data_IF_601955477132
#
_entry.id   IF_601955477132
#
_cell.length_a   1.000
_cell.length_b   1.000
_cell.length_c   1.000
_cell.angle_alpha   90.00
_cell.angle_beta   90.00
_cell.angle_gamma   90.00
#
_symmetry.space_group_name_H-M   'P 1'
#
loop_
_entity.id
_entity.type
_entity.pdbx_description
1 polymer ?
#
# COMPACT_ATOMS: atom_id res chain seq x y z
N UNK A 1 5.96 17.80 56.29
CA UNK A 1 4.83 16.97 55.43
C UNK A 1 4.56 18.22 54.32
N UNK A 2 5.74 17.65 53.55
CA UNK A 2 6.02 18.03 51.92
C UNK A 2 5.01 16.96 51.35
N UNK A 3 3.65 16.85 50.05
CA UNK A 3 3.15 15.93 49.63
C UNK A 3 3.44 15.35 48.00
N UNK A 4 4.65 14.72 48.25
CA UNK A 4 5.03 14.03 46.51
C UNK A 4 3.61 13.50 45.64
N UNK A 5 3.77 14.82 44.62
CA UNK A 5 2.87 14.51 43.66
C UNK A 5 3.87 13.64 42.66
N UNK A 6 3.81 11.90 42.53
CA UNK A 6 3.91 11.55 41.86
C UNK A 6 3.42 11.68 40.13
N UNK A 7 3.63 12.10 39.39
CA UNK A 7 3.29 12.41 38.04
C UNK A 7 2.82 10.89 37.20
N UNK A 8 2.25 10.41 37.22
CA UNK A 8 1.46 9.18 36.87
C UNK A 8 1.52 9.14 34.81
N UNK A 9 3.14 9.07 34.38
CA UNK A 9 3.40 8.84 32.98
C UNK A 9 2.93 7.74 32.99
N UNK A 10 1.50 7.38 32.61
CA UNK A 10 0.74 6.54 31.94
C UNK A 10 0.92 6.54 30.20
N UNK A 11 2.30 5.80 29.92
CA UNK A 11 2.42 5.31 28.80
C UNK A 11 1.28 4.55 28.59
N UNK A 12 0.69 5.81 27.57
CA UNK A 12 -0.49 4.77 26.31
C UNK A 12 0.13 4.13 25.54
N UNK A 13 0.44 2.74 25.50
CA UNK A 13 0.15 1.71 24.44
C UNK A 13 -0.58 2.63 23.16
N UNK A 14 -0.24 3.10 22.40
CA UNK A 14 -0.71 3.62 21.27
C UNK A 14 -0.45 2.04 19.81
N UNK A 15 -0.82 0.95 20.88
CA UNK A 15 -1.18 -0.13 19.93
C UNK A 15 -2.57 0.21 18.78
N UNK A 16 -2.04 0.57 17.25
CA UNK A 16 -3.73 -0.25 16.63
C UNK A 16 -4.44 -0.53 17.20
N UNK A 17 -5.51 -0.39 17.92
CA UNK A 17 -6.90 -0.91 18.07
C UNK A 17 -7.53 -1.01 17.35
N UNK A 18 -7.58 -2.52 16.56
CA UNK A 18 -9.11 -3.11 15.97
C UNK A 18 -9.49 -3.99 16.70
N UNK A 19 -11.10 -3.92 16.56
CA UNK A 19 -12.09 -5.15 16.95
C UNK A 19 -11.21 -6.64 16.55
N UNK A 20 -11.43 -7.41 17.74
CA UNK A 20 -10.74 -8.24 17.72
C UNK A 20 -11.70 -9.65 16.83
N UNK A 21 -13.09 -9.32 16.89
CA UNK A 21 -13.99 -9.86 16.34
C UNK A 21 -14.15 -10.01 14.92
N UNK A 22 -13.67 -8.66 14.40
CA UNK A 22 -13.54 -7.99 13.05
C UNK A 22 -11.85 -8.67 12.34
N UNK A 23 -11.11 -8.64 13.64
CA UNK A 23 -9.58 -9.56 13.20
C UNK A 23 -10.14 -11.11 12.45
N UNK A 24 -11.07 -11.34 13.68
CA UNK A 24 -11.05 -13.12 13.30
C UNK A 24 -11.88 -13.39 11.88
N UNK A 25 -12.85 -12.45 11.79
CA UNK A 25 -14.25 -12.25 10.74
C UNK A 25 -12.47 -12.71 9.37
N UNK A 26 -12.25 -11.20 9.26
CA UNK A 26 -11.31 -11.34 8.01
C UNK A 26 -10.31 -12.68 8.07
N UNK A 27 -9.72 -13.10 9.17
CA UNK A 27 -9.17 -14.48 9.15
C UNK A 27 -10.47 -15.62 8.78
N UNK A 28 -11.28 -15.69 8.63
CA UNK A 28 -11.92 -16.63 8.80
C UNK A 28 -12.73 -16.61 7.39
N UNK A 29 -12.88 -15.77 6.69
CA UNK A 29 -13.17 -14.97 5.08
C UNK A 29 -11.89 -15.05 4.65
N UNK A 30 -10.67 -14.83 4.87
CA UNK A 30 -9.15 -15.06 4.04
C UNK A 30 -8.77 -16.45 3.90
N UNK A 31 -9.54 -17.21 4.87
CA UNK A 31 -9.42 -18.72 5.16
C UNK A 31 -10.40 -19.44 4.25
N UNK A 32 -11.38 -19.19 4.09
CA UNK A 32 -12.15 -19.81 3.21
C UNK A 32 -12.15 -19.19 2.05
N UNK A 33 -11.03 -18.53 1.56
CA UNK A 33 -10.84 -18.39 -0.18
C UNK A 33 -9.78 -18.77 -0.65
N UNK A 34 -8.65 -18.96 0.39
CA UNK A 34 -7.43 -19.59 -0.12
C UNK A 34 -7.20 -20.72 0.12
N UNK A 35 -6.91 -21.85 -0.66
CA UNK A 35 -6.34 -22.86 -0.22
C UNK A 35 -5.16 -23.59 -0.94
N UNK A 36 -4.40 -24.63 0.04
CA UNK A 36 -3.00 -25.15 -0.33
C UNK A 36 -2.88 -25.27 -1.99
N UNK A 37 -3.65 -25.54 -2.81
CA UNK A 37 -3.58 -26.06 -3.65
C UNK A 37 -4.16 -25.53 -5.57
N UNK A 38 -5.24 -24.68 -5.11
CA UNK A 38 -5.93 -23.61 -6.28
C UNK A 38 -5.18 -21.94 -5.57
N UNK A 39 -4.79 -21.13 -6.64
CA UNK A 39 -4.99 -19.52 -6.59
C UNK A 39 -6.00 -18.81 -6.32
N UNK A 40 -6.56 -17.78 -5.04
CA UNK A 40 -7.14 -17.73 -4.93
C UNK A 40 -7.96 -16.83 -6.55
N UNK A 41 -9.09 -17.32 -7.22
CA UNK A 41 -9.80 -15.64 -7.97
C UNK A 41 -10.10 -14.73 -7.14
N UNK A 42 -9.48 -13.85 -7.70
CA UNK A 42 -9.83 -12.25 -7.14
C UNK A 42 -11.41 -11.76 -7.54
N UNK A 43 -12.06 -12.22 -7.95
CA UNK A 43 -13.33 -11.86 -8.78
C UNK A 43 -14.21 -12.65 -7.31
N UNK A 44 -13.87 -13.89 -7.28
CA UNK A 44 -14.59 -14.35 -6.42
C UNK A 44 -14.32 -14.11 -5.01
N UNK A 45 -13.19 -13.92 -4.44
CA UNK A 45 -12.52 -12.91 -3.52
C UNK A 45 -13.63 -11.93 -2.94
N UNK A 46 -13.85 -11.09 -4.26
CA UNK A 46 -14.19 -9.53 -3.94
C UNK A 46 -16.03 -9.94 -4.06
N UNK A 47 -16.32 -10.75 -4.50
CA UNK A 47 -17.52 -10.98 -4.05
C UNK A 47 -18.24 -11.53 -2.55
N UNK A 48 -17.13 -12.39 -2.11
CA UNK A 48 -17.04 -12.90 -1.32
C UNK A 48 -16.86 -11.93 0.32
N UNK A 49 -15.97 -10.64 0.16
CA UNK A 49 -15.54 -9.25 0.64
C UNK A 49 -17.00 -8.69 0.79
N UNK A 50 -17.48 -8.78 -0.28
CA UNK A 50 -18.75 -7.23 -0.76
C UNK A 50 -20.08 -8.05 0.13
N UNK A 51 -20.39 -9.33 0.19
CA UNK A 51 -20.61 -10.33 0.89
C UNK A 51 -21.34 -9.89 2.45
N UNK A 52 -19.82 -9.67 3.28
CA UNK A 52 -19.85 -9.80 4.33
C UNK A 52 -19.46 -8.32 4.52
N UNK A 53 -19.44 -6.98 3.86
CA UNK A 53 -19.40 -5.65 3.43
C UNK A 53 -18.09 -5.71 4.22
N UNK A 54 -17.00 -6.44 3.91
CA UNK A 54 -15.68 -5.94 3.49
C UNK A 54 -15.08 -5.14 2.82
N UNK A 55 -16.01 -4.93 1.19
CA UNK A 55 -15.19 -4.85 0.10
C UNK A 55 -15.11 -3.36 0.23
N UNK A 56 -16.23 -2.72 0.68
CA UNK A 56 -15.98 -0.80 1.39
C UNK A 56 -15.93 -0.36 2.48
N UNK A 57 -15.10 -0.70 3.03
CA UNK A 57 -15.02 -1.12 4.23
C UNK A 57 -14.49 0.78 4.87
N UNK A 58 -14.17 1.24 4.44
CA UNK A 58 -13.81 2.76 4.29
C UNK A 58 -14.49 3.81 3.70
N UNK A 59 -15.40 3.21 2.72
CA UNK A 59 -16.69 4.28 2.46
C UNK A 59 -17.81 4.84 3.38
N UNK A 60 -18.66 5.77 3.22
CA UNK A 60 -19.38 6.28 4.22
C UNK A 60 -20.25 5.07 4.40
N UNK A 61 -21.42 4.99 5.13
CA UNK A 61 -22.43 4.46 5.01
C UNK A 61 -23.59 5.23 3.72
N UNK A 62 -23.51 6.22 3.48
CA UNK A 62 -24.25 6.75 2.67
C UNK A 62 -23.99 6.51 1.23
N UNK A 63 -22.68 5.76 0.94
CA UNK A 63 -22.04 5.46 0.16
C UNK A 63 -21.83 3.44 0.08
N UNK A 64 -23.05 3.02 0.78
CA UNK A 64 -23.05 1.67 0.92
C UNK A 64 -21.94 1.13 1.45
N UNK A 65 -20.99 1.63 2.25
CA UNK A 65 -19.34 1.47 3.15
C UNK A 65 -19.96 0.91 4.14
N UNK A 66 -18.69 0.47 5.39
CA UNK A 66 -18.81 0.76 6.41
C UNK A 66 -18.74 2.08 7.20
N UNK A 67 -18.14 2.90 7.14
CA UNK A 67 -17.58 3.99 7.93
C UNK A 67 -16.31 3.68 8.71
N UNK A 68 -15.45 2.64 8.19
CA UNK A 68 -14.65 2.22 9.11
C UNK A 68 -12.93 2.85 9.08
N UNK A 69 -12.17 3.15 9.58
CA UNK A 69 -11.16 3.87 9.68
C UNK A 69 -9.71 3.07 9.18
N UNK A 70 -8.71 3.69 9.20
CA UNK A 70 -7.32 3.32 8.50
C UNK A 70 -7.10 2.22 9.33
N UNK A 71 -7.41 2.04 10.54
CA UNK A 71 -6.72 0.86 11.53
C UNK A 71 -7.65 -0.27 10.82
N UNK A 72 -8.65 -0.79 10.88
CA UNK A 72 -9.54 -1.58 10.03
C UNK A 72 -9.35 -2.10 8.73
N UNK A 73 -9.41 -0.74 7.95
CA UNK A 73 -8.46 -1.03 6.37
C UNK A 73 -6.83 -1.64 6.36
N UNK A 74 -6.16 -1.39 7.32
CA UNK A 74 -4.91 -1.57 7.49
C UNK A 74 -4.95 -3.50 8.08
N UNK A 75 -5.84 -3.19 8.74
CA UNK A 75 -5.99 -5.18 9.62
C UNK A 75 -6.54 -6.15 8.09
N UNK A 76 -7.52 -5.73 7.16
CA UNK A 76 -7.96 -6.09 6.36
C UNK A 76 -6.34 -6.52 4.94
N UNK A 77 -5.93 -5.43 4.76
CA UNK A 77 -4.77 -5.18 3.93
C UNK A 77 -3.67 -6.00 4.37
N UNK A 78 -3.47 -5.91 5.88
CA UNK A 78 -2.15 -6.55 5.87
C UNK A 78 -2.39 -8.13 5.55
N UNK A 79 -3.82 -8.93 6.61
CA UNK A 79 -4.59 -10.15 6.87
C UNK A 79 -4.15 -11.04 5.37
N UNK A 80 -5.11 -9.49 4.29
CA UNK A 80 -4.65 -10.33 3.07
C UNK A 80 -3.57 -10.61 2.38
N UNK A 81 -2.70 -9.30 2.34
CA UNK A 81 -1.14 -10.24 1.93
C UNK A 81 -0.85 -11.26 2.52
N UNK A 82 -0.90 -11.29 4.05
CA UNK A 82 -0.30 -12.53 4.88
C UNK A 82 -0.93 -13.80 4.10
N UNK A 83 -2.08 -13.73 3.85
CA UNK A 83 -2.73 -15.00 3.60
C UNK A 83 -2.73 -15.54 1.96
N UNK A 84 -1.74 -14.56 1.38
CA UNK A 84 -1.83 -14.45 -0.44
C UNK A 84 -2.67 -14.28 -0.98
N UNK A 85 -3.37 -13.29 -0.51
CA UNK A 85 -4.47 -13.19 -1.19
C UNK A 85 -4.42 -11.64 -1.99
N UNK A 86 -4.89 -12.02 -3.11
CA UNK A 86 -4.64 -10.66 -4.28
C UNK A 86 -5.96 -10.32 -4.40
N UNK A 87 -6.43 -9.18 -4.32
CA UNK A 87 -7.83 -8.27 -4.73
C UNK A 87 -7.59 -6.63 -4.69
N UNK A 88 -8.43 -6.05 -5.49
CA UNK A 88 -7.95 -4.69 -5.94
C UNK A 88 -9.03 -3.97 -4.77
N UNK A 89 -8.72 -4.11 -3.90
CA UNK A 89 -9.62 -3.56 -2.21
C UNK A 89 -8.72 -2.03 -2.16
N UNK A 90 -6.98 -2.07 -2.40
CA UNK A 90 -6.41 -0.66 -2.24
C UNK A 90 -7.09 0.28 -2.80
N UNK A 91 -6.98 -0.17 -4.57
CA UNK A 91 -7.13 0.77 -5.65
C UNK A 91 -8.94 0.93 -5.62
N UNK A 92 -9.62 0.19 -5.28
CA UNK A 92 -11.38 0.62 -5.29
C UNK A 92 -11.84 1.19 -4.14
N UNK A 93 -11.52 0.69 -2.55
CA UNK A 93 -11.82 1.60 -1.88
C UNK A 93 -10.87 2.70 -0.93
N UNK A 94 -9.60 2.36 -0.71
CA UNK A 94 -8.72 3.19 -0.39
C UNK A 94 -8.22 4.46 -1.07
N UNK A 95 -8.32 3.97 -2.55
CA UNK A 95 -7.49 5.29 -3.20
C UNK A 95 -8.54 5.73 -4.54
N UNK A 96 -9.61 5.20 -4.99
CA UNK A 96 -10.43 5.23 -5.94
C UNK A 96 -11.76 6.26 -5.51
N UNK A 97 -11.98 5.37 -4.12
CA UNK A 97 -13.09 5.96 -3.54
C UNK A 97 -13.34 7.10 -3.43
N UNK A 98 -11.93 7.77 -1.91
CA UNK A 98 -12.10 8.85 -2.00
C UNK A 98 -12.03 10.08 -3.05
N UNK A 99 -11.57 9.75 -4.36
CA UNK A 99 -11.38 10.27 -5.37
C UNK A 99 -12.47 10.58 -5.96
N UNK A 100 -13.32 9.82 -6.20
CA UNK A 100 -14.80 9.79 -6.88
C UNK A 100 -15.61 11.26 -6.01
N UNK A 101 -15.31 10.70 -4.75
CA UNK A 101 -16.42 12.04 -4.02
C UNK A 101 -15.45 12.87 -3.79
N UNK A 102 -14.55 13.39 -4.01
CA UNK A 102 -14.02 14.75 -4.58
C UNK A 102 -13.99 15.09 -5.54
N UNK A 103 -14.47 14.40 -6.99
CA UNK A 103 -14.80 14.75 -7.77
C UNK A 103 -16.48 14.83 -8.11
N UNK A 104 -17.01 14.68 -7.32
CA UNK A 104 -18.58 14.45 -7.01
C UNK A 104 -18.52 13.57 -8.17
N UNK A 105 -18.30 12.50 -8.44
CA UNK A 105 -18.80 10.92 -9.05
C UNK A 105 -19.39 10.34 -8.21
N UNK A 106 -20.38 9.62 -9.04
CA UNK A 106 -21.23 8.22 -7.93
C UNK A 106 -20.07 7.28 -7.58
N UNK A 107 -20.03 7.43 -6.03
CA UNK A 107 -19.59 6.22 -4.99
C UNK A 107 -20.43 5.03 -4.42
N UNK A 108 -21.61 4.91 -5.23
CA UNK A 108 -22.34 3.83 -4.26
C UNK A 108 -21.81 2.79 -5.33
N UNK A 109 -21.51 2.49 -6.55
CA UNK A 109 -21.20 1.59 -7.00
C UNK A 109 -20.11 0.21 -6.28
N UNK A 110 -20.77 -1.25 -5.99
CA UNK A 110 -19.93 -2.13 -5.60
C UNK A 110 -18.90 -2.80 -6.43
N UNK A 111 -18.85 -2.29 -7.72
CA UNK A 111 -17.51 -2.96 -8.49
C UNK A 111 -16.33 -2.24 -8.19
N UNK A 112 -15.25 -3.00 -9.20
CA UNK A 112 -13.96 -3.05 -8.60
C UNK A 112 -13.45 -1.47 -9.22
N UNK A 113 -12.43 -1.33 -8.76
CA UNK A 113 -11.75 -0.22 -10.06
C UNK A 113 -10.19 -0.21 -9.88
N UNK A 114 -9.39 0.94 -10.55
CA UNK A 114 -8.23 0.64 -10.69
C UNK A 114 -7.96 2.32 -10.94
N UNK A 115 -6.66 2.99 -10.54
CA UNK A 115 -5.94 4.32 -10.87
C UNK A 115 -4.92 4.31 -11.72
N UNK A 116 -5.72 5.63 -12.58
CA UNK A 116 -4.57 5.18 -13.79
C UNK A 116 -3.97 6.72 -14.13
N UNK A 117 -2.62 7.04 -13.69
CA UNK A 117 -1.92 7.93 -13.66
C UNK A 117 -1.91 8.64 -15.30
N UNK A 118 -2.36 9.76 -15.87
CA UNK A 118 -1.93 9.68 -17.45
C UNK A 118 -0.92 10.60 -17.42
N UNK A 119 -0.02 10.14 -18.53
CA UNK A 119 1.64 10.07 -18.47
C UNK A 119 1.72 10.95 -19.86
N UNK A 120 2.37 11.22 -20.28
CA UNK A 120 3.52 11.59 -21.70
C UNK A 120 2.69 10.70 -22.90
N UNK A 121 2.08 11.48 -23.80
CA UNK A 121 1.28 10.57 -25.22
C UNK A 121 0.23 9.87 -24.62
N UNK A 122 -0.83 10.39 -23.77
CA UNK A 122 -2.34 10.13 -23.21
C UNK A 122 -2.22 8.95 -23.01
N UNK A 123 -1.22 8.36 -21.87
CA UNK A 123 -1.33 6.91 -21.55
C UNK A 123 -0.49 6.61 -20.08
N UNK A 124 -1.40 5.81 -19.38
CA UNK A 124 -0.98 5.49 -18.24
C UNK A 124 -0.02 4.29 -18.64
N UNK A 125 0.65 4.04 -17.39
CA UNK A 125 1.71 2.94 -17.45
C UNK A 125 1.61 2.22 -16.02
N UNK A 126 1.67 0.63 -16.69
CA UNK A 126 2.19 -0.18 -15.49
C UNK A 126 1.12 0.11 -14.77
N UNK A 127 -0.36 0.07 -15.31
CA UNK A 127 -1.41 0.25 -14.27
C UNK A 127 -1.92 -1.03 -13.25
N UNK A 128 -1.47 -1.15 -12.05
CA UNK A 128 -1.85 -2.95 -11.28
C UNK A 128 -3.71 -2.94 -12.38
N UNK A 129 -4.18 -4.06 -12.00
CA UNK A 129 -5.59 -4.82 -12.17
C UNK A 129 -6.19 -4.48 -13.50
N UNK A 130 -4.75 -3.69 -14.46
CA UNK A 130 -5.60 -3.82 -15.97
C UNK A 130 -6.04 -4.86 -16.33
N UNK A 131 -7.39 -4.48 -16.77
CA UNK A 131 -8.34 -5.02 -17.46
C UNK A 131 -9.09 -6.39 -16.56
N UNK A 132 -8.91 -6.05 -14.81
CA UNK A 132 -9.33 -7.21 -14.21
C UNK A 132 -10.41 -6.42 -13.23
N UNK A 133 -10.49 -5.20 -13.36
CA UNK A 133 -11.83 -4.60 -12.80
C UNK A 133 -12.21 -4.06 -13.41
N UNK A 134 -13.85 -3.48 -12.95
CA UNK A 134 -14.79 -2.74 -13.78
C UNK A 134 -14.86 -1.46 -14.13
N UNK A 135 -14.37 -0.51 -13.72
CA UNK A 135 -13.72 0.92 -14.12
C UNK A 135 -12.05 0.91 -13.84
N UNK A 136 -11.51 2.25 -14.46
CA UNK A 136 -10.85 2.67 -14.63
C UNK A 136 -11.03 3.88 -14.18
N UNK A 137 -10.35 4.68 -13.56
CA UNK A 137 -10.37 6.16 -12.47
C UNK A 137 -8.93 6.77 -13.36
N UNK A 138 -9.47 7.28 -14.25
CA UNK A 138 -8.22 8.07 -14.73
C UNK A 138 -8.01 9.18 -14.56
N UNK A 139 -6.64 9.86 -14.12
CA UNK A 139 -6.03 11.11 -13.36
C UNK A 139 -5.02 11.91 -14.05
N UNK A 140 -5.30 13.06 -15.09
CA UNK A 140 -4.47 14.09 -15.84
C UNK A 140 -4.32 15.24 -15.10
N UNK A 141 -2.88 15.86 -15.40
CA UNK A 141 -2.98 17.57 -14.88
C UNK A 141 -4.30 18.09 -15.91
N UNK A 142 -4.92 19.04 -15.56
CA UNK A 142 -5.60 19.66 -16.06
C UNK A 142 -5.14 20.73 -17.28
N UNK A 143 -6.28 20.68 -18.50
CA UNK A 143 -5.63 21.44 -19.79
C UNK A 143 -5.84 23.04 -19.65
N UNK A 144 -4.74 23.60 -19.13
CA UNK A 144 -4.56 25.15 -19.59
C UNK A 144 -3.95 25.67 -17.97
N UNK A 145 -3.48 24.47 -17.70
CA UNK A 145 -2.60 25.13 -16.24
C UNK A 145 -0.85 25.90 -16.72
N UNK A 146 -1.34 26.91 -16.75
CA UNK A 146 0.50 27.56 -17.22
C UNK A 146 1.61 27.03 -16.90
N UNK A 147 2.34 26.00 -17.51
CA UNK A 147 3.77 25.47 -17.19
C UNK A 147 4.12 26.02 -16.23
N UNK A 148 4.79 25.60 -15.12
CA UNK A 148 5.63 26.12 -14.38
C UNK A 148 6.47 27.46 -14.66
N UNK A 149 5.78 28.50 -14.04
CA UNK A 149 7.32 29.67 -14.03
C UNK A 149 8.14 29.67 -12.15
N UNK A 150 8.97 28.97 -12.26
CA UNK A 150 9.73 28.65 -11.35
C UNK A 150 10.28 30.06 -10.74
N UNK A 151 9.85 31.00 -10.77
CA UNK A 151 10.12 32.43 -9.83
C UNK A 151 8.79 32.59 -9.06
N UNK A 152 7.71 32.20 -8.93
CA UNK A 152 7.22 32.79 -7.71
C UNK A 152 6.42 31.00 -6.64
N UNK A 153 7.31 31.65 -5.37
CA UNK A 153 6.66 30.45 -4.18
C UNK A 153 5.36 30.85 -3.91
N UNK A 154 4.68 31.91 -4.06
CA UNK A 154 3.43 32.08 -3.55
C UNK A 154 2.61 31.67 -4.88
N UNK A 155 2.83 31.32 -6.18
CA UNK A 155 1.82 30.87 -6.91
C UNK A 155 1.44 28.96 -7.05
N UNK A 156 2.35 28.39 -6.21
CA UNK A 156 2.36 27.00 -5.87
C UNK A 156 0.95 26.04 -4.93
N UNK A 157 0.35 27.68 -4.43
CA UNK A 157 -0.65 26.75 -3.67
C UNK A 157 -2.34 27.32 -4.63
N UNK A 158 -2.15 27.55 -5.85
CA UNK A 158 -3.41 28.49 -6.30
C UNK A 158 -3.70 27.37 -7.93
N UNK A 159 -2.60 27.26 -8.38
CA UNK A 159 -2.70 26.72 -10.08
C UNK A 159 -2.84 25.45 -10.55
N UNK A 160 -2.22 24.21 -9.81
CA UNK A 160 -2.64 22.97 -10.60
C UNK A 160 -3.77 22.61 -10.04
N UNK A 161 -4.33 22.13 -10.77
CA UNK A 161 -5.41 21.28 -10.74
C UNK A 161 -5.15 19.71 -12.09
N UNK A 162 -5.99 19.23 -10.93
CA UNK A 162 -6.54 18.10 -12.22
C UNK A 162 -7.63 17.40 -12.28
N UNK A 163 -7.35 16.36 -13.23
CA UNK A 163 -9.00 16.25 -13.64
C UNK A 163 -9.01 14.78 -13.28
N UNK A 164 -10.02 14.03 -13.31
CA UNK A 164 -10.48 12.82 -13.60
C UNK A 164 -11.37 12.16 -14.46
N UNK A 165 -11.62 11.30 -14.52
CA UNK A 165 -12.58 10.34 -15.68
C UNK A 165 -12.71 9.05 -15.72
N UNK A 166 -14.03 8.85 -15.22
CA UNK A 166 -14.23 6.93 -14.89
C UNK A 166 -14.89 6.70 -16.31
N UNK A 167 -13.96 5.13 -16.23
CA UNK A 167 -14.27 4.71 -17.78
C UNK A 167 -14.69 2.85 -17.73
N UNK A 168 -15.10 2.55 -17.81
CA UNK A 168 -15.63 0.92 -17.94
C UNK A 168 -14.60 0.33 -18.38
N UNK A 169 -14.21 -0.49 -18.20
CA UNK A 169 -12.72 -1.22 -18.16
C UNK A 169 -12.64 -1.82 -19.90
N UNK A 170 -13.66 -2.23 -20.41
CA UNK A 170 -14.08 -2.75 -22.10
C UNK A 170 -14.30 -1.56 -22.52
N UNK A 171 -14.24 -0.47 -22.34
CA UNK A 171 -13.93 0.86 -22.99
C UNK A 171 -12.08 1.14 -23.24
N UNK A 172 -11.93 0.98 -22.20
CA UNK A 172 -9.66 1.12 -22.59
C UNK A 172 -9.27 0.37 -23.65
N UNK A 173 -8.71 1.49 -24.05
CA UNK A 173 -7.40 0.73 -24.98
C UNK A 173 -6.26 0.21 -24.11
N UNK A 174 -5.74 -0.99 -24.01
CA UNK A 174 -5.13 -1.63 -23.57
C UNK A 174 -3.69 -2.29 -24.45
N UNK A 175 -2.66 -2.22 -23.81
CA UNK A 175 -1.63 -3.03 -24.52
C UNK A 175 -1.60 -3.99 -23.02
N UNK A 176 -1.30 -5.44 -22.57
CA UNK A 176 -1.37 -6.37 -22.00
C UNK A 176 0.27 -5.93 -21.18
N UNK A 177 0.40 -5.98 -20.54
CA UNK A 177 1.56 -6.03 -19.91
C UNK A 177 2.48 -7.49 -19.46
N UNK A 178 3.72 -8.31 -18.94
CA UNK A 178 3.50 -9.24 -18.81
C UNK A 178 3.43 -9.50 -17.17
N UNK A 179 2.26 -9.66 -16.71
CA UNK A 179 2.44 -10.33 -14.91
C UNK A 179 3.13 -11.02 -14.68
N UNK A 180 3.87 -10.19 -13.76
CA UNK A 180 4.99 -10.96 -12.87
C UNK A 180 4.35 -12.12 -11.48
N UNK A 181 3.01 -11.63 -11.20
CA UNK A 181 2.30 -12.06 -10.39
C UNK A 181 0.91 -12.29 -10.59
N UNK A 182 0.24 -12.52 -9.40
CA UNK A 182 -1.17 -12.72 -9.84
C UNK A 182 -1.87 -11.40 -10.21
N UNK A 183 -1.41 -10.18 -10.02
CA UNK A 183 -2.02 -9.31 -10.18
C UNK A 183 -2.02 -8.75 -11.70
N UNK A 184 -2.34 -8.25 -12.72
CA UNK A 184 -2.40 -8.47 -14.10
C UNK A 184 -1.91 -6.51 -13.65
N UNK A 185 -1.21 -6.42 -14.96
CA UNK A 185 -0.59 -5.72 -15.33
C UNK A 185 -0.13 -5.06 -16.78
N UNK A 186 -1.12 -3.66 -16.71
CA UNK A 186 -1.02 -3.58 -17.88
C UNK A 186 -0.60 -1.72 -18.63
N UNK A 187 -0.16 -1.27 -19.62
CA UNK A 187 -0.71 0.03 -20.30
C UNK A 187 -2.11 0.26 -20.40
N UNK A 188 -2.79 1.58 -20.39
CA UNK A 188 -4.04 2.01 -20.53
C UNK A 188 -4.13 3.15 -20.73
N UNK A 189 -5.15 3.37 -21.88
CA UNK A 189 -5.38 5.03 -22.24
C UNK A 189 -7.00 4.98 -22.62
N UNK A 190 -7.13 6.37 -21.53
CA UNK A 190 -8.49 6.62 -22.12
C UNK A 190 -9.22 6.86 -23.23
N UNK A 191 -10.60 6.38 -23.61
CA UNK A 191 -10.99 6.83 -25.11
C UNK A 191 -10.92 8.16 -25.44
N UNK A 192 -10.70 8.88 -26.51
CA UNK A 192 -10.91 9.77 -27.15
C UNK A 192 -11.52 10.90 -26.84
N UNK A 193 -12.63 10.11 -26.91
CA UNK A 193 -13.80 11.10 -26.66
C UNK A 193 -14.85 10.76 -25.02
N UNK A 194 -14.41 11.36 -24.15
CA UNK A 194 -14.25 10.99 -22.15
C UNK A 194 -14.54 12.46 -21.67
N UNK A 195 -15.53 12.05 -20.68
CA UNK A 195 -15.69 13.87 -20.00
C UNK A 195 -15.06 13.66 -19.21
N UNK A 196 -14.11 15.03 -18.76
CA UNK A 196 -13.24 15.08 -17.29
C UNK A 196 -13.98 15.83 -16.75
N UNK A 197 -13.64 15.57 -14.76
CA UNK A 197 -13.99 16.54 -13.89
C UNK A 197 -13.35 16.82 -13.45
N UNK A 198 -13.10 17.94 -13.05
CA UNK A 198 -12.16 18.88 -11.90
C UNK A 198 -12.47 17.92 -10.28
N UNK A 199 -10.72 18.07 -9.98
CA UNK A 199 -10.69 17.25 -9.13
C UNK A 199 -9.19 18.74 -7.97
N UNK A 200 -9.62 18.59 -6.86
CA UNK A 200 -8.61 19.05 -5.91
C UNK A 200 -7.50 18.32 -5.96
N UNK A 201 -6.08 19.19 -6.09
CA UNK A 201 -5.10 18.97 -6.25
C UNK A 201 -4.53 17.72 -4.98
N UNK A 202 -4.83 18.96 -3.67
CA UNK A 202 -4.93 17.91 -2.38
C UNK A 202 -5.65 16.20 -2.56
N UNK A 203 -6.75 16.13 -2.83
CA UNK A 203 -6.94 14.81 -3.12
C UNK A 203 -6.56 14.01 -3.59
N UNK A 204 -5.82 14.45 -4.67
CA UNK A 204 -4.96 13.43 -5.08
C UNK A 204 -3.53 13.40 -4.91
N UNK A 205 -3.22 14.29 -4.42
CA UNK A 205 -1.70 14.09 -3.38
C UNK A 205 -2.46 13.41 -2.26
N UNK A 206 -3.08 13.19 -1.45
CA UNK A 206 -3.94 12.53 -0.65
C UNK A 206 -3.76 11.08 -1.22
N UNK A 207 -4.44 10.86 -1.95
CA UNK A 207 -4.72 9.45 -2.78
C UNK A 207 -3.20 8.64 -3.19
N UNK A 208 -2.52 9.39 -3.30
CA UNK A 208 -0.65 9.01 -3.35
C UNK A 208 -0.58 8.50 -2.20
N UNK A 209 -0.30 9.48 -0.73
CA UNK A 209 -0.04 8.77 -0.12
C UNK A 209 -0.92 7.64 0.83
N UNK A 210 -2.15 7.59 0.56
CA UNK A 210 -3.30 6.56 0.73
C UNK A 210 -2.36 5.34 0.18
N UNK A 211 -2.53 5.17 -1.04
CA UNK A 211 -1.38 4.02 -1.55
C UNK A 211 -0.45 3.69 -1.68
N UNK A 212 0.44 4.58 -1.31
CA UNK A 212 1.53 4.74 -0.56
C UNK A 212 1.62 3.39 0.55
N UNK A 213 0.71 4.25 1.74
CA UNK A 213 0.50 3.28 2.99
C UNK A 213 0.17 2.27 2.87
N UNK A 214 -0.88 1.75 2.02
CA UNK A 214 -1.63 0.93 1.65
C UNK A 214 -0.47 -0.58 1.18
N UNK A 215 0.83 0.15 0.28
CA UNK A 215 1.52 -0.75 -0.19
C UNK A 215 2.44 -1.05 0.86
N UNK A 216 2.58 -0.35 1.99
CA UNK A 216 3.92 -0.11 2.63
C UNK A 216 3.08 -1.47 4.08
N UNK A 217 1.82 -1.77 3.71
CA UNK A 217 1.18 -2.51 4.74
C UNK A 217 0.96 -3.66 4.16
N UNK A 218 0.59 -3.66 2.89
CA UNK A 218 0.57 -4.79 2.33
C UNK A 218 2.16 -5.70 2.41
N UNK A 219 2.85 -5.48 1.94
CA UNK A 219 5.01 -5.31 2.18
C UNK A 219 4.90 -5.97 3.43
N UNK A 220 4.11 -5.18 4.71
CA UNK A 220 4.53 -5.81 5.79
C UNK A 220 3.65 -7.63 6.11
N UNK A 221 2.56 -7.24 5.66
CA UNK A 221 1.89 -8.29 5.73
C UNK A 221 2.34 -9.87 4.59
N UNK A 222 2.44 -9.47 3.56
CA UNK A 222 3.88 -10.40 3.22
C UNK A 222 4.55 -10.85 3.61
N UNK A 223 5.75 -10.48 4.30
CA UNK A 223 6.87 -10.47 5.07
C UNK A 223 6.21 -11.26 6.33
N UNK A 224 5.18 -11.09 6.28
CA UNK A 224 4.51 -11.80 8.17
C UNK A 224 4.19 -13.28 7.82
N UNK A 225 3.14 -13.54 6.29
CA UNK A 225 3.00 -14.47 5.98
C UNK A 225 4.54 -15.67 5.45
N UNK A 226 5.59 -15.01 4.49
CA UNK A 226 6.85 -15.43 4.74
C UNK A 226 7.08 -16.01 6.09
N UNK A 227 7.45 -15.21 6.93
CA UNK A 227 8.08 -15.07 7.97
C UNK A 227 7.27 -16.86 9.15
N UNK A 228 5.90 -16.72 8.79
CA UNK A 228 5.46 -18.03 9.15
C UNK A 228 5.30 -19.23 8.25
N UNK A 229 5.14 -19.04 6.71
CA UNK A 229 5.72 -20.30 5.97
C UNK A 229 7.12 -20.76 6.16
N UNK A 230 8.06 -19.89 6.70
CA UNK A 230 9.38 -20.49 6.79
C UNK A 230 9.54 -21.13 8.11
N UNK A 231 8.59 -20.66 9.14
CA UNK A 231 8.87 -21.35 10.46
C UNK A 231 8.14 -22.56 10.23
N UNK A 232 6.98 -22.88 9.50
CA UNK A 232 5.87 -23.92 8.86
C UNK A 232 7.34 -25.11 8.37
N UNK A 233 7.99 -24.42 7.61
CA UNK A 233 8.62 -25.23 6.82
C UNK A 233 9.92 -25.85 7.31
N UNK A 234 10.58 -24.75 7.98
CA UNK A 234 11.84 -25.09 8.82
C UNK A 234 11.62 -26.19 10.22
N UNK A 235 10.50 -26.35 11.17
CA UNK A 235 9.95 -27.35 11.90
C UNK A 235 9.68 -28.70 11.29
N UNK A 236 9.05 -28.75 9.96
CA UNK A 236 8.08 -29.79 9.62
C UNK A 236 9.13 -30.59 8.93
N UNK A 237 9.76 -29.97 8.00
CA UNK A 237 11.11 -30.69 7.40
C UNK A 237 11.76 -30.97 7.82
N UNK A 238 12.60 -32.54 7.68
CA UNK A 238 13.91 -32.72 8.41
C UNK A 238 14.82 -33.33 7.11
N UNK A 239 16.01 -33.28 7.57
CA UNK A 239 17.64 -33.45 6.62
C UNK A 239 18.77 -33.36 7.69
N UNK A 240 19.25 -34.62 7.35
CA UNK A 240 20.65 -34.52 7.95
C UNK A 240 19.96 -35.97 9.35
N UNK A 241 18.99 -35.98 9.84
CA UNK A 241 18.89 -36.79 10.64
C UNK A 241 17.96 -35.95 11.77
N UNK A 242 17.94 -34.76 11.20
CA UNK A 242 16.87 -33.62 12.46
C UNK A 242 16.07 -32.69 11.44
N UNK A 243 15.42 -32.35 12.38
CA UNK A 243 14.22 -30.74 11.88
C UNK A 243 15.02 -29.69 11.11
N UNK A 244 15.26 -28.96 10.14
CA UNK A 244 15.70 -27.39 9.49
C UNK A 244 16.13 -26.87 10.61
N UNK A 245 14.59 -26.47 11.48
CA UNK A 245 15.02 -25.23 12.63
C UNK A 245 16.29 -25.77 13.62
N UNK A 246 16.76 -26.95 13.21
CA UNK A 246 18.00 -27.15 14.50
C UNK A 246 19.15 -26.81 14.47
N UNK A 247 19.19 -26.01 12.91
CA UNK A 247 20.83 -25.94 12.39
C UNK A 247 20.89 -24.45 12.53
N UNK A 248 21.94 -23.89 13.14
CA UNK A 248 22.43 -22.36 13.53
C UNK A 248 21.83 -21.09 11.69
N UNK A 249 22.30 -21.89 10.73
CA UNK A 249 22.55 -21.04 9.25
C UNK A 249 20.87 -21.29 9.15
N UNK A 250 20.36 -21.48 9.68
CA UNK A 250 19.10 -21.88 9.21
C UNK A 250 17.95 -20.46 9.99
N UNK A 251 18.70 -21.39 11.78
CA UNK A 251 17.82 -20.15 12.48
C UNK A 251 18.30 -18.85 12.23
N UNK A 252 19.55 -18.42 11.98
CA UNK A 252 20.00 -16.90 11.62
C UNK A 252 19.06 -16.60 10.58
N UNK A 253 18.55 -17.25 9.38
CA UNK A 253 17.95 -16.76 8.22
C UNK A 253 16.33 -16.43 8.65
N UNK A 254 16.08 -17.02 9.60
CA UNK A 254 14.70 -16.77 10.27
C UNK A 254 14.36 -15.85 11.27
N UNK A 255 15.56 -15.48 12.24
CA UNK A 255 15.90 -14.72 12.85
C UNK A 255 15.77 -13.34 11.89
N UNK A 256 16.71 -13.28 11.26
CA UNK A 256 17.02 -11.71 10.48
C UNK A 256 15.64 -11.56 9.47
N UNK A 257 14.96 -12.32 8.81
CA UNK A 257 13.37 -12.18 8.78
C UNK A 257 12.68 -11.65 9.70
N UNK A 258 12.65 -12.46 10.78
CA UNK A 258 11.29 -11.79 12.02
C UNK A 258 11.70 -10.46 12.59
N UNK A 259 13.25 -10.04 12.55
CA UNK A 259 13.55 -8.98 12.84
C UNK A 259 12.98 -8.16 11.93
N UNK A 260 13.70 -7.78 10.71
CA UNK A 260 12.94 -7.03 9.57
C UNK A 260 11.69 -6.69 9.25
N UNK A 261 11.07 -8.17 9.73
CA UNK A 261 9.51 -7.96 9.69
C UNK A 261 8.80 -7.03 10.82
N UNK A 262 9.30 -7.22 12.03
CA UNK A 262 9.04 -6.31 13.02
C UNK A 262 9.39 -4.77 12.92
N UNK A 263 11.04 -4.67 12.83
CA UNK A 263 10.88 -2.99 12.20
C UNK A 263 10.02 -2.50 11.09
N UNK A 264 9.49 -3.24 9.97
CA UNK A 264 8.88 -2.75 9.12
C UNK A 264 7.38 -2.72 9.77
N UNK A 265 7.02 -3.13 10.26
CA UNK A 265 5.64 -2.97 10.92
C UNK A 265 5.26 -2.24 11.78
N UNK A 266 6.63 -1.88 12.89
CA UNK A 266 6.65 -0.94 13.46
C UNK A 266 6.36 0.44 12.73
N UNK A 267 7.35 0.51 11.71
CA UNK A 267 7.08 2.00 10.84
C UNK A 267 5.90 2.01 9.84
N UNK A 268 5.06 1.02 9.47
CA UNK A 268 4.00 1.16 8.76
C UNK A 268 2.71 0.98 9.74
N UNK A 269 2.71 0.56 11.41
CA UNK A 269 1.40 1.41 12.54
C UNK A 269 1.48 2.57 12.77
N UNK A 270 2.90 3.09 12.85
CA UNK A 270 2.94 4.34 13.17
C UNK A 270 2.15 5.69 12.08
N UNK A 271 2.50 5.06 10.54
CA UNK A 271 1.92 5.65 9.50
C UNK A 271 0.76 5.95 9.56
N UNK A 272 -0.23 4.44 9.73
CA UNK A 272 -1.34 4.11 9.70
C UNK A 272 -2.22 4.91 11.20
N UNK A 273 -1.27 5.06 12.34
CA UNK A 273 -1.81 5.57 13.41
C UNK A 273 -1.83 7.33 13.47
N UNK A 274 -0.87 7.79 12.43
CA UNK A 274 -1.35 9.14 11.64
C UNK A 274 -2.24 9.27 10.82
N UNK A 275 -2.57 8.34 10.11
CA UNK A 275 -3.33 8.44 9.30
C UNK A 275 -5.03 8.44 9.84
N UNK A 276 -5.40 7.86 10.69
CA UNK A 276 -5.98 7.65 11.75
C UNK A 276 -6.90 9.16 12.42
N UNK A 277 -5.38 9.70 12.31
CA UNK A 277 -5.87 11.36 13.08
C UNK A 277 -6.10 12.57 12.37
N UNK A 278 -5.12 12.50 11.28
CA UNK A 278 -5.06 12.99 10.26
C UNK A 278 -6.14 13.32 9.30
N UNK A 279 -5.83 12.12 8.55
CA UNK A 279 -6.14 11.42 7.47
C UNK A 279 -4.98 11.82 6.42
N UNK A 280 -4.11 11.57 6.78
CA UNK A 280 -2.66 12.00 6.24
C UNK A 280 -2.93 13.40 5.34
N UNK A 281 -3.33 14.24 6.03
CA UNK A 281 -3.11 15.80 6.16
C UNK A 281 -2.41 16.24 7.09
N UNK A 282 -1.82 15.51 7.87
CA UNK A 282 -0.88 16.39 8.71
C UNK A 282 0.71 16.65 8.07
N UNK A 283 1.54 17.15 8.99
CA UNK A 283 3.09 18.00 8.75
C UNK A 283 4.04 16.59 8.70
N UNK A 284 3.33 15.48 9.32
CA UNK A 284 4.42 14.88 9.51
C UNK A 284 3.94 13.15 8.30
N UNK A 285 2.70 13.40 7.91
CA UNK A 285 2.01 12.00 7.07
C UNK A 285 2.69 12.06 5.88
N UNK A 286 3.56 12.76 5.16
CA UNK A 286 4.20 12.54 4.07
C UNK A 286 5.78 11.35 4.44
N UNK A 287 6.37 12.43 5.22
CA UNK A 287 7.86 11.88 6.17
C UNK A 287 6.94 10.12 6.75
N UNK A 288 6.12 9.75 7.74
CA UNK A 288 5.66 8.63 7.99
C UNK A 288 5.36 7.81 6.97
N UNK A 289 4.90 8.27 6.27
CA UNK A 289 4.66 7.07 4.52
C UNK A 289 5.83 7.04 4.33
N UNK A 290 6.72 7.73 3.69
CA UNK A 290 8.23 7.60 3.34
C UNK A 290 9.02 6.85 4.31
N UNK A 291 9.45 6.74 5.41
CA UNK A 291 9.66 5.78 6.44
C UNK A 291 8.81 4.68 6.36
N UNK A 292 8.02 4.68 6.09
CA UNK A 292 7.04 3.26 6.06
C UNK A 292 7.66 2.64 4.99
N UNK A 293 7.65 2.78 3.56
CA UNK A 293 7.92 2.48 2.20
C UNK A 293 9.18 2.03 2.05
N UNK A 294 9.90 3.05 3.28
CA UNK A 294 11.46 2.14 2.91
C UNK A 294 11.64 1.21 3.75
N UNK A 295 11.25 1.34 4.86
CA UNK A 295 11.79 0.21 6.05
C UNK A 295 11.03 -1.04 5.10
N UNK A 296 9.87 -1.44 4.76
CA UNK A 296 8.91 -2.06 4.12
C UNK A 296 9.72 -2.58 3.01
N UNK A 297 10.41 -2.03 2.48
CA UNK A 297 10.70 -2.40 0.73
C UNK A 297 12.38 -2.99 1.39
N UNK A 298 13.04 -2.47 2.46
CA UNK A 298 14.31 -3.14 2.45
C UNK A 298 13.85 -4.27 4.21
N UNK A 299 12.73 -4.34 4.11
CA UNK A 299 12.81 -6.15 4.90
C UNK A 299 12.11 -6.74 3.94
N UNK A 300 11.31 -6.35 3.05
CA UNK A 300 11.05 -7.23 2.25
C UNK A 300 11.99 -7.61 1.32
N UNK A 301 13.21 -7.29 0.97
CA UNK A 301 14.57 -7.94 -0.01
C UNK A 301 14.80 -8.90 1.21
N UNK A 302 14.75 -8.99 2.47
CA UNK A 302 15.27 -9.70 3.44
C UNK A 302 14.55 -10.82 3.02
N UNK A 303 13.64 -10.77 3.57
CA UNK A 303 11.93 -11.86 3.68
C UNK A 303 12.01 -12.73 2.72
N UNK A 304 12.42 -12.14 1.37
CA UNK A 304 12.00 -12.89 0.25
C UNK A 304 13.42 -13.66 -0.08
N UNK A 305 14.68 -12.93 0.53
CA UNK A 305 15.65 -14.02 0.08
C UNK A 305 15.50 -14.78 0.82
N UNK A 306 15.54 -15.23 2.32
CA UNK A 306 15.38 -15.66 3.25
C UNK A 306 15.10 -16.77 2.95
N UNK A 307 13.06 -16.42 2.97
CA UNK A 307 11.90 -17.54 2.64
C UNK A 307 12.31 -18.32 1.64
N UNK A 308 12.79 -17.58 0.48
CA UNK A 308 13.20 -18.64 -0.67
C UNK A 308 14.64 -19.45 -0.36
N UNK A 309 15.38 -18.74 0.52
CA UNK A 309 16.77 -19.66 0.76
C UNK A 309 16.14 -20.87 1.61
N UNK A 310 15.72 -20.45 2.86
CA UNK A 310 15.39 -21.76 4.00
C UNK A 310 14.32 -22.77 3.25
N UNK A 311 12.98 -22.57 2.04
CA UNK A 311 12.31 -23.81 1.17
C UNK A 311 13.34 -24.58 0.31
N UNK A 312 14.44 -23.25 -0.12
CA UNK A 312 15.20 -24.26 -0.96
C UNK A 312 14.61 -24.61 -2.16
N UNK A 313 14.84 -25.56 -3.22
CA UNK A 313 14.29 -25.75 -4.75
C UNK A 313 12.60 -25.65 -4.45
N UNK A 314 11.81 -26.04 -3.57
CA UNK A 314 10.49 -26.32 -3.72
C UNK A 314 9.91 -24.70 -3.56
N UNK A 315 10.55 -24.21 -2.94
CA UNK A 315 9.96 -22.36 -2.61
C UNK A 315 10.19 -21.74 -4.34
N UNK A 316 10.95 -22.60 -5.03
CA UNK A 316 10.99 -21.85 -6.54
C UNK A 316 10.00 -22.35 -7.25
N UNK A 317 9.07 -23.28 -6.80
CA UNK A 317 8.43 -23.89 -7.90
C UNK A 317 6.28 -23.24 -7.72
N UNK A 318 5.76 -23.49 -8.48
CA UNK A 318 4.58 -23.32 -8.83
C UNK A 318 3.73 -24.07 -7.88
N UNK A 319 4.21 -25.21 -7.40
CA UNK A 319 3.34 -26.41 -6.52
C UNK A 319 3.82 -26.05 -4.91
N UNK A 320 4.49 -24.94 -4.64
CA UNK A 320 4.89 -24.08 -3.12
C UNK A 320 4.05 -22.85 -3.83
N UNK A 321 3.06 -22.69 -2.36
CA UNK A 321 2.36 -21.30 -1.95
C UNK A 321 3.22 -20.50 -2.01
N UNK A 322 4.48 -19.90 -2.05
CA UNK A 322 5.81 -18.83 -1.44
C UNK A 322 5.23 -18.10 -2.43
N UNK A 323 4.89 -18.18 -3.67
CA UNK A 323 5.34 -17.38 -5.19
C UNK A 323 3.73 -16.15 -5.08
N UNK A 324 2.90 -16.86 -4.03
CA UNK A 324 1.70 -15.98 -3.84
C UNK A 324 2.11 -14.76 -2.90
N UNK A 325 2.90 -14.90 -1.85
CA UNK A 325 3.72 -14.05 -1.23
C UNK A 325 4.75 -12.78 -1.72
N UNK A 326 5.45 -13.50 -2.26
CA UNK A 326 6.64 -12.99 -2.96
C UNK A 326 6.60 -12.16 -4.24
N UNK A 327 5.77 -12.68 -5.15
CA UNK A 327 5.72 -11.77 -6.59
C UNK A 327 4.68 -10.46 -6.06
N UNK A 328 3.24 -11.02 -5.48
CA UNK A 328 2.88 -9.64 -5.47
C UNK A 328 3.22 -8.71 -4.55
N UNK A 329 4.43 -8.60 -3.22
CA UNK A 329 5.04 -8.16 -2.42
C UNK A 329 5.80 -7.74 -3.46
N UNK A 330 6.91 -7.91 -4.40
CA UNK A 330 7.98 -7.38 -5.23
C UNK A 330 7.43 -6.37 -6.26
N UNK A 331 5.95 -6.69 -6.72
CA UNK A 331 4.87 -5.55 -7.25
C UNK A 331 4.86 -4.80 -6.78
N UNK A 332 4.41 -4.56 -5.81
CA UNK A 332 4.14 -3.75 -4.76
C UNK A 332 4.96 -2.84 -4.01
N UNK A 333 6.08 -3.42 -3.89
CA UNK A 333 7.19 -2.75 -3.77
C UNK A 333 7.73 -1.58 -4.74
N UNK A 334 7.29 -1.64 -5.90
CA UNK A 334 7.41 -0.49 -6.72
C UNK A 334 6.07 0.42 -7.09
N UNK A 335 4.86 0.32 -6.63
CA UNK A 335 4.08 1.02 -7.13
C UNK A 335 4.24 1.98 -6.20
N UNK A 336 3.52 3.22 -6.30
CA UNK A 336 3.17 4.43 -5.73
C UNK A 336 4.98 4.60 -5.02
N UNK A 337 5.80 4.75 -5.84
CA UNK A 337 6.86 5.70 -5.62
C UNK A 337 7.49 4.06 -4.99
N UNK A 338 9.00 3.88 -5.49
CA UNK A 338 9.93 3.20 -5.40
C UNK A 338 10.75 2.83 -3.76
N UNK A 339 11.55 2.40 -3.77
CA UNK A 339 12.07 2.48 -2.27
C UNK A 339 13.17 3.89 -2.56
N UNK A 340 13.71 3.71 -3.86
CA UNK A 340 14.71 5.25 -3.96
C UNK A 340 14.22 6.24 -4.33
N UNK A 341 12.94 6.64 -4.22
CA UNK A 341 12.18 7.68 -4.63
C UNK A 341 11.59 7.83 -3.39
N UNK A 342 11.19 7.74 -2.42
CA UNK A 342 10.78 7.38 -0.70
C UNK A 342 12.36 7.73 0.08
N UNK A 343 13.15 6.94 0.03
CA UNK A 343 14.61 7.08 0.69
C UNK A 343 15.44 8.96 -0.28
N UNK A 344 15.14 9.11 -1.16
CA UNK A 344 15.54 10.32 -1.80
C UNK A 344 15.04 11.59 -1.25
N UNK A 345 13.54 11.08 -0.98
CA UNK A 345 12.77 12.67 0.08
C UNK A 345 13.19 12.58 1.70
N UNK A 346 13.62 11.39 2.20
CA UNK A 346 14.17 11.41 3.64
C UNK A 346 15.20 11.87 3.31
N UNK A 347 15.98 12.03 2.60
CA UNK A 347 17.80 12.07 2.38
C UNK A 347 17.90 13.60 2.41
N UNK A 348 16.75 13.89 1.16
CA UNK A 348 16.93 15.77 1.09
C UNK A 348 16.37 16.27 2.31
N UNK A 349 15.71 15.88 2.94
CA UNK A 349 15.05 16.00 4.27
C UNK A 349 15.97 16.31 5.60
N UNK A 350 16.67 15.05 5.54
CA UNK A 350 18.14 15.08 6.69
C UNK A 350 18.96 16.04 6.20
N UNK A 351 19.34 16.11 4.60
CA UNK A 351 20.28 16.83 4.57
C UNK A 351 20.07 18.87 4.66
N UNK A 352 18.95 18.98 4.32
CA UNK A 352 17.94 20.30 4.32
C UNK A 352 18.19 20.72 6.14
N UNK A 353 18.11 19.98 7.07
CA UNK A 353 17.99 19.57 8.11
C UNK A 353 19.39 19.94 8.86
N UNK A 354 20.42 19.85 8.25
CA UNK A 354 21.77 19.72 8.31
C UNK A 354 22.36 18.70 9.27
N UNK A 355 23.55 18.97 10.13
CA UNK A 355 23.96 18.28 11.70
C UNK A 355 23.79 18.48 12.73
N UNK A 356 22.49 19.40 13.01
CA UNK A 356 21.85 19.37 13.97
C UNK A 356 20.38 18.63 13.95
N UNK A 357 19.75 18.34 13.13
CA UNK A 357 18.88 18.20 12.27
C UNK A 357 18.58 17.26 12.20
N UNK A 358 20.01 16.13 12.67
CA UNK A 358 20.09 14.39 12.82
C UNK A 358 18.88 13.79 13.80
N UNK A 359 19.34 14.39 14.84
CA UNK A 359 18.77 13.76 15.82
C UNK A 359 17.41 14.20 15.98
N UNK A 360 16.72 15.50 15.98
CA UNK A 360 15.46 15.43 15.88
C UNK A 360 14.38 15.01 14.78
N UNK A 361 15.16 15.01 13.70
CA UNK A 361 14.42 13.82 12.60
C UNK A 361 14.18 12.52 12.89
N UNK A 362 15.00 11.76 13.61
CA UNK A 362 15.31 10.80 14.25
C UNK A 362 13.89 10.72 15.43
N UNK A 363 14.17 11.76 16.49
CA UNK A 363 13.07 11.28 17.30
C UNK A 363 11.78 12.16 17.40
N UNK A 364 11.73 13.27 16.64
CA UNK A 364 10.51 13.98 16.69
C UNK A 364 9.58 13.84 15.24
N UNK A 365 10.87 13.42 13.65
CA UNK A 365 10.18 13.63 12.79
C UNK A 365 10.86 14.84 11.91
N UNK A 366 10.62 15.05 10.84
CA UNK A 366 10.34 16.84 9.69
C UNK A 366 9.49 16.20 9.06
N UNK A 367 9.30 17.41 8.36
CA UNK A 367 8.28 17.59 7.56
C UNK A 367 8.59 17.16 6.18
N UNK A 368 8.24 16.75 5.12
CA UNK A 368 8.34 16.25 4.08
C UNK A 368 7.11 16.58 2.90
N UNK A 369 7.27 17.99 2.49
CA UNK A 369 6.76 18.14 1.20
C UNK A 369 7.14 18.47 0.12
N UNK A 370 5.69 18.16 -0.86
CA UNK A 370 5.13 18.15 -2.21
C UNK A 370 5.69 16.30 -2.68
N UNK A 371 5.73 15.61 -1.47
CA UNK A 371 6.19 14.21 -1.83
C UNK A 371 5.28 13.29 -2.68
N UNK A 372 4.26 13.52 -2.61
CA UNK A 372 2.95 13.26 -3.71
C UNK A 372 3.14 14.17 -4.98
N UNK A 373 3.13 15.67 -4.74
CA UNK A 373 3.52 16.10 -6.18
C UNK A 373 4.81 15.63 -6.68
N UNK A 374 5.64 15.52 -6.43
CA UNK A 374 6.64 14.83 -7.04
C UNK A 374 6.69 13.23 -7.32
N UNK A 375 6.03 12.51 -6.75
CA UNK A 375 5.93 11.58 -7.58
C UNK A 375 4.83 11.89 -8.63
N UNK A 376 3.66 12.01 -8.61
CA UNK A 376 3.27 12.70 -9.66
C UNK A 376 3.76 13.42 -11.07
N UNK A 377 4.66 14.50 -10.79
CA UNK A 377 5.22 14.45 -12.00
C UNK A 377 6.43 13.23 -12.52
N UNK A 378 6.79 12.63 -11.85
CA UNK A 378 7.20 12.21 -12.39
C UNK A 378 6.14 10.96 -13.39
N UNK A 379 4.99 10.67 -13.09
CA UNK A 379 4.11 10.17 -13.54
C UNK A 379 3.56 10.66 -14.71
N UNK A 380 3.68 11.79 -14.81
CA UNK A 380 3.01 12.92 -15.90
C UNK A 380 4.69 13.43 -16.66
N UNK A 381 5.61 13.26 -16.30
CA UNK A 381 6.47 13.35 -17.29
C UNK A 381 6.95 15.04 -17.18
N UNK A 382 6.70 15.68 -16.17
CA UNK A 382 7.21 17.19 -16.25
C UNK A 382 8.62 17.19 -14.81
#
# INVERSE_FOLDING_TARGET
MTADTASDNGGQETGLVVDPDLTTMIGDVLSGVSGPTVDPDPAAVWRTLTEVGLARLTAPEESGGSGAGWAEAAALIRLAAAAGVCVPYVETDVVVGPLRRAAALDDTSPGTSTLAVVGPGGRARRVPWAGATDTVLFVRRAAGDPAYDHDDEDTFARAGGYEVAEVATDRTERLPGSPISQIPVGDVAPPSEIRWSPVPAGAVENAVLQGALARAVQCVGAAEGMLDAALDHTTGRTQFGRPLARFQSVQNLVVDLAAETVLARAAADQAVADALVTGLGGPLSAFRVALARSVASQALAVAVRNAHQVHGAIGTTHEHTLHRLTLPALQWRGEFGSAAFWESLLSEAAVAGGMDGAWPMVVEGVAVDGAAAAWLDRMTGD
#
